data_IF_164006046607
#
_entry.id   IF_164006046607
#
_cell.length_a   1.000
_cell.length_b   1.000
_cell.length_c   1.000
_cell.angle_alpha   90.00
_cell.angle_beta   90.00
_cell.angle_gamma   90.00
#
_symmetry.space_group_name_H-M   'P 1'
#
loop_
_entity.id
_entity.type
_entity.pdbx_description
1 polymer ?
#
# COMPACT_ATOMS: atom_id res chain seq x y z
N UNK A 1 -35.55 39.17 13.93
CA UNK A 1 -34.03 38.96 13.57
C UNK A 1 -33.55 40.10 12.80
N UNK A 2 -32.45 40.04 12.92
CA UNK A 2 -31.47 40.63 11.89
C UNK A 2 -31.93 40.68 10.34
N UNK A 3 -32.22 41.13 9.39
CA UNK A 3 -31.76 40.96 7.94
C UNK A 3 -30.44 40.71 7.92
N UNK A 4 -29.73 39.28 6.91
CA UNK A 4 -28.85 39.07 6.41
C UNK A 4 -28.55 39.86 5.37
N UNK A 5 -26.77 39.43 5.53
CA UNK A 5 -26.11 39.98 3.91
C UNK A 5 -26.58 39.80 3.24
N UNK A 6 -26.72 40.28 2.14
CA UNK A 6 -26.72 39.82 0.62
C UNK A 6 -25.46 38.59 0.17
N UNK A 7 -25.79 37.24 -0.20
CA UNK A 7 -24.87 36.11 -0.26
C UNK A 7 -24.03 36.09 0.97
N UNK A 8 -24.55 36.24 2.07
CA UNK A 8 -24.61 35.62 3.50
C UNK A 8 -24.66 34.12 3.13
N UNK A 9 -23.91 33.32 4.19
CA UNK A 9 -23.61 31.84 3.82
C UNK A 9 -23.98 31.06 5.23
N UNK A 10 -24.85 30.52 5.02
CA UNK A 10 -25.56 29.82 6.75
C UNK A 10 -25.35 28.14 6.61
N UNK A 11 -25.04 27.43 7.79
CA UNK A 11 -25.50 26.23 7.85
C UNK A 11 -26.47 26.24 9.15
N UNK A 12 -27.70 25.34 8.17
CA UNK A 12 -28.76 25.18 9.10
C UNK A 12 -28.90 23.99 9.19
N UNK A 13 -29.89 23.55 9.98
CA UNK A 13 -30.24 21.57 10.72
C UNK A 13 -31.55 21.18 9.58
N UNK A 14 -32.04 21.96 8.89
CA UNK A 14 -33.15 21.75 7.80
C UNK A 14 -32.70 21.50 6.52
N UNK A 15 -33.22 20.87 5.72
CA UNK A 15 -32.98 20.61 4.54
C UNK A 15 -33.32 21.25 3.44
N UNK A 16 -34.29 22.56 3.21
CA UNK A 16 -34.51 23.27 2.21
C UNK A 16 -34.43 24.40 2.21
N UNK A 17 -34.44 25.59 1.21
CA UNK A 17 -33.69 26.51 1.24
C UNK A 17 -35.16 27.44 1.84
N UNK A 18 -35.30 28.72 3.33
CA UNK A 18 -36.24 29.27 3.16
C UNK A 18 -36.51 30.49 1.64
N UNK A 19 -37.67 30.93 1.63
CA UNK A 19 -37.92 32.08 0.58
C UNK A 19 -36.63 33.27 0.90
N UNK A 20 -35.94 33.60 0.10
CA UNK A 20 -34.93 34.51 -0.32
C UNK A 20 -33.51 33.96 0.08
N UNK A 21 -33.64 32.57 0.22
CA UNK A 21 -32.26 31.90 0.60
C UNK A 21 -32.40 30.62 -1.16
N UNK A 22 -30.80 30.06 -0.75
CA UNK A 22 -30.83 29.03 -2.40
C UNK A 22 -29.90 27.92 -1.41
N UNK A 23 -29.70 27.05 -1.64
CA UNK A 23 -29.54 25.82 -1.47
C UNK A 23 -27.47 26.49 -1.93
N UNK A 24 -26.55 26.01 -1.17
CA UNK A 24 -25.63 26.05 -1.45
C UNK A 24 -24.77 24.92 -2.38
N UNK A 25 -25.38 24.60 -3.51
CA UNK A 25 -25.18 23.07 -4.02
C UNK A 25 -24.57 23.78 -5.85
N UNK A 26 -23.98 24.94 -5.95
CA UNK A 26 -23.54 24.82 -7.48
C UNK A 26 -24.63 25.46 -8.24
N UNK A 27 -25.39 26.09 -7.82
CA UNK A 27 -26.65 26.21 -9.51
C UNK A 27 -26.54 27.43 -9.52
N UNK A 28 -26.83 28.09 -11.19
CA UNK A 28 -26.14 28.84 -11.62
C UNK A 28 -27.61 29.54 -11.57
N UNK A 29 -27.83 31.25 -11.35
CA UNK A 29 -28.71 32.02 -11.37
C UNK A 29 -28.46 33.10 -12.43
N UNK A 30 -28.95 33.81 -12.76
CA UNK A 30 -29.69 34.90 -13.62
C UNK A 30 -29.30 35.79 -13.03
N UNK A 31 -28.03 36.22 -13.60
CA UNK A 31 -27.56 37.95 -13.87
C UNK A 31 -28.92 38.82 -13.49
N UNK A 32 -29.59 38.92 -14.68
CA UNK A 32 -30.07 39.99 -14.77
C UNK A 32 -31.96 40.15 -13.77
N UNK A 33 -31.49 39.34 -12.74
CA UNK A 33 -32.28 38.69 -11.79
C UNK A 33 -32.15 39.22 -10.73
N UNK A 34 -30.48 39.20 -10.23
CA UNK A 34 -29.97 38.84 -9.22
C UNK A 34 -28.66 39.86 -9.18
N UNK A 35 -28.85 40.94 -9.83
CA UNK A 35 -27.60 42.05 -10.21
C UNK A 35 -26.87 42.28 -9.17
N UNK A 36 -27.37 42.53 -8.07
CA UNK A 36 -26.79 42.93 -6.66
C UNK A 36 -26.00 41.62 -6.47
N UNK A 37 -26.42 40.38 -6.11
CA UNK A 37 -25.45 39.47 -5.72
C UNK A 37 -24.26 39.00 -6.79
N UNK A 38 -24.83 39.31 -8.19
CA UNK A 38 -23.56 38.78 -8.93
C UNK A 38 -22.05 40.53 -8.68
N UNK A 39 -22.86 41.26 -8.66
CA UNK A 39 -21.68 42.50 -8.11
C UNK A 39 -20.52 41.82 -7.10
N UNK A 40 -21.31 40.84 -5.91
CA UNK A 40 -20.17 40.46 -5.39
C UNK A 40 -19.19 39.16 -5.28
N UNK A 41 -20.50 38.14 -5.94
CA UNK A 41 -19.70 37.00 -6.24
C UNK A 41 -19.45 36.88 -7.60
N UNK A 42 -19.36 38.11 -8.58
CA UNK A 42 -19.13 37.92 -9.94
C UNK A 42 -18.91 36.29 -10.93
N UNK A 43 -18.33 35.79 -11.13
CA UNK A 43 -18.46 34.47 -11.81
C UNK A 43 -17.09 33.63 -10.95
N UNK A 44 -16.95 33.68 -9.99
CA UNK A 44 -15.83 33.23 -8.87
C UNK A 44 -16.45 31.77 -8.56
N UNK A 45 -17.84 31.56 -8.40
CA UNK A 45 -18.53 30.29 -8.24
C UNK A 45 -18.64 29.75 -9.68
N UNK A 46 -18.48 30.12 -10.61
CA UNK A 46 -18.96 29.44 -12.07
C UNK A 46 -19.62 30.85 -12.60
N UNK A 47 -20.43 29.97 -13.94
CA UNK A 47 -21.25 30.68 -14.76
C UNK A 47 -20.41 31.44 -15.84
N UNK A 48 -21.15 32.18 -16.57
CA UNK A 48 -21.02 32.89 -17.95
C UNK A 48 -20.25 34.54 -17.88
N UNK A 49 -20.83 34.59 -16.66
CA UNK A 49 -20.64 35.99 -16.24
C UNK A 49 -21.59 37.45 -16.62
N UNK A 50 -22.06 36.90 -18.25
CA UNK A 50 -23.20 37.61 -18.96
C UNK A 50 -24.51 37.27 -18.64
N UNK A 51 -24.91 35.85 -18.92
CA UNK A 51 -26.56 35.41 -18.82
C UNK A 51 -26.67 35.12 -16.93
N UNK A 52 -25.90 34.32 -16.56
CA UNK A 52 -25.75 33.64 -15.77
C UNK A 52 -24.32 33.56 -14.46
N UNK A 53 -24.22 33.64 -13.09
CA UNK A 53 -23.52 33.23 -12.53
C UNK A 53 -23.63 31.99 -12.05
N UNK A 54 -22.34 31.39 -10.99
CA UNK A 54 -22.91 30.48 -9.98
C UNK A 54 -22.75 30.60 -8.56
N UNK A 55 -23.65 30.17 -7.56
CA UNK A 55 -23.64 29.81 -6.19
C UNK A 55 -22.31 28.93 -5.75
N UNK A 56 -21.99 29.31 -4.50
CA UNK A 56 -21.01 28.16 -3.94
C UNK A 56 -21.33 26.45 -3.89
N UNK A 57 -20.69 25.22 -4.39
CA UNK A 57 -21.06 24.23 -3.90
C UNK A 57 -20.58 23.80 -3.07
N UNK A 58 -21.12 23.58 -1.86
CA UNK A 58 -20.47 22.72 -0.29
C UNK A 58 -20.55 21.57 -0.41
N UNK A 59 -21.61 20.79 -1.27
CA UNK A 59 -21.66 19.30 -0.75
C UNK A 59 -19.94 18.65 -0.58
N UNK A 60 -19.97 17.86 0.22
CA UNK A 60 -18.60 17.14 0.21
C UNK A 60 -17.70 17.75 0.42
N UNK A 61 -17.73 18.93 1.22
CA UNK A 61 -16.80 20.45 1.13
C UNK A 61 -16.98 21.00 2.33
N UNK A 62 -15.94 20.69 3.18
CA UNK A 62 -15.57 21.52 4.75
C UNK A 62 -15.38 23.04 4.43
N UNK A 63 -15.55 24.07 4.73
CA UNK A 63 -15.31 25.94 4.11
C UNK A 63 -14.04 25.87 4.75
N UNK A 64 -13.06 26.53 4.51
CA UNK A 64 -12.08 27.47 4.48
C UNK A 64 -12.03 28.69 4.78
N UNK A 65 -11.21 29.83 5.21
CA UNK A 65 -10.79 30.51 5.28
C UNK A 65 -9.73 31.11 4.08
N UNK A 66 -9.80 32.65 3.55
CA UNK A 66 -9.20 32.46 2.26
C UNK A 66 -8.15 33.29 2.79
N UNK A 67 -7.16 33.43 1.75
CA UNK A 67 -6.22 34.30 2.16
C UNK A 67 -4.57 33.26 2.22
N UNK A 68 -3.89 34.60 2.57
CA UNK A 68 -2.45 34.08 2.64
C UNK A 68 -1.98 34.20 4.17
N UNK A 69 -1.15 33.45 4.65
CA UNK A 69 -0.34 33.67 5.97
C UNK A 69 0.59 32.70 6.40
N UNK A 70 1.49 33.38 7.39
CA UNK A 70 2.87 32.37 7.50
C UNK A 70 3.00 30.99 7.88
N UNK A 71 3.09 30.26 7.04
CA UNK A 71 3.07 29.00 7.55
C UNK A 71 1.76 28.19 6.41
N UNK A 72 1.00 29.05 6.07
CA UNK A 72 -0.14 28.73 5.02
C UNK A 72 0.22 29.00 3.51
N UNK A 73 -0.74 27.87 3.07
CA UNK A 73 -1.03 27.64 1.79
C UNK A 73 -1.99 28.60 1.09
N UNK A 74 -1.33 29.57 0.24
CA UNK A 74 -2.73 30.91 -0.28
C UNK A 74 -3.60 30.11 -0.95
N UNK A 75 -5.12 30.74 -0.39
CA UNK A 75 -6.39 29.98 -0.78
C UNK A 75 -7.26 31.29 -1.01
N UNK A 76 -7.15 30.79 -2.57
CA UNK A 76 -8.80 31.97 -3.43
C UNK A 76 -9.83 31.46 -3.08
N UNK A 77 -10.68 33.10 -3.05
CA UNK A 77 -11.97 32.74 -3.07
C UNK A 77 -12.71 31.53 -4.20
N UNK A 78 -13.44 30.46 -3.91
CA UNK A 78 -14.43 29.52 -5.01
C UNK A 78 -12.91 28.44 -5.45
N UNK A 79 -11.90 28.66 -5.17
CA UNK A 79 -10.94 27.49 -4.99
C UNK A 79 -11.56 26.63 -4.27
N UNK A 80 -11.10 25.36 -5.18
CA UNK A 80 -11.62 23.70 -4.57
C UNK A 80 -10.29 22.76 -4.40
N UNK A 81 -10.19 22.43 -2.98
CA UNK A 81 -9.00 21.66 -3.30
C UNK A 81 -9.19 20.44 -1.98
N UNK A 82 -8.25 19.70 -2.02
CA UNK A 82 -8.42 18.16 -1.74
C UNK A 82 -9.15 17.38 -1.99
N UNK A 83 -9.49 15.85 -1.31
CA UNK A 83 -10.21 14.67 -1.78
C UNK A 83 -10.27 13.99 -0.53
N UNK A 84 -11.84 13.70 -0.90
CA UNK A 84 -12.42 12.78 0.40
C UNK A 84 -11.71 11.63 0.73
N UNK A 85 -11.29 11.15 -0.09
CA UNK A 85 -10.27 9.51 -0.16
C UNK A 85 -8.93 9.53 -1.36
N UNK A 86 -7.98 9.11 -0.94
CA UNK A 86 -6.71 9.16 -1.45
C UNK A 86 -6.28 7.64 -1.68
N UNK A 87 -6.17 7.46 -2.77
CA UNK A 87 -4.81 6.64 -2.93
C UNK A 87 -3.04 6.60 -3.10
N UNK A 88 -2.74 6.01 -2.02
CA UNK A 88 -1.42 5.83 -1.83
C UNK A 88 -0.66 5.49 -3.09
N UNK A 89 0.22 6.28 -3.84
CA UNK A 89 1.17 5.56 -5.03
C UNK A 89 2.71 5.27 -4.15
N UNK A 90 3.55 4.67 -4.62
CA UNK A 90 5.03 4.77 -4.07
C UNK A 90 5.83 5.82 -3.82
N UNK A 91 4.92 6.92 -4.46
CA UNK A 91 5.97 8.05 -4.24
C UNK A 91 5.86 8.74 -2.62
N UNK A 92 4.39 8.32 -2.25
CA UNK A 92 3.42 8.77 -1.30
C UNK A 92 4.26 8.21 -0.09
N UNK A 93 4.94 7.21 -0.05
CA UNK A 93 5.55 6.27 1.09
C UNK A 93 6.73 6.34 1.50
N UNK A 94 7.59 6.26 2.32
CA UNK A 94 8.70 6.69 3.08
C UNK A 94 9.25 5.26 2.45
N UNK A 95 10.83 5.86 2.79
CA UNK A 95 11.89 4.71 2.50
C UNK A 95 11.58 3.92 3.44
N UNK A 96 11.54 2.51 2.76
CA UNK A 96 11.31 1.79 3.48
C UNK A 96 11.79 -0.12 3.06
N UNK A 97 12.14 -1.07 3.91
CA UNK A 97 12.64 -2.32 3.03
C UNK A 97 12.21 -3.76 3.91
N UNK A 98 12.53 -4.72 3.02
CA UNK A 98 11.74 -5.71 3.45
C UNK A 98 13.06 -6.49 3.49
N UNK A 99 13.43 -7.19 5.30
CA UNK A 99 14.30 -7.69 5.43
C UNK A 99 13.77 -9.53 4.89
N UNK A 100 14.66 -10.03 3.77
CA UNK A 100 14.15 -11.46 3.59
C UNK A 100 15.21 -12.62 4.40
N UNK A 101 15.10 -13.26 5.36
CA UNK A 101 16.03 -14.29 5.75
C UNK A 101 15.71 -15.47 5.15
N UNK A 102 16.42 -16.47 4.74
CA UNK A 102 16.31 -17.40 4.29
C UNK A 102 17.65 -18.21 5.16
N UNK A 103 16.99 -19.56 5.39
CA UNK A 103 17.76 -20.58 6.05
C UNK A 103 16.90 -21.64 5.47
N UNK A 104 18.36 -22.08 4.14
CA UNK A 104 18.68 -23.27 3.42
C UNK A 104 19.36 -22.81 2.17
N UNK A 105 19.71 -23.53 1.57
CA UNK A 105 21.10 -23.20 0.51
C UNK A 105 22.10 -23.55 1.27
N UNK A 106 23.31 -24.27 0.69
CA UNK A 106 24.60 -24.47 1.19
C UNK A 106 25.45 -25.17 0.14
N UNK A 107 26.46 -24.97 0.17
CA UNK A 107 27.94 -26.05 -0.51
C UNK A 107 28.42 -26.53 1.17
N UNK A 108 28.99 -28.02 0.98
CA UNK A 108 29.54 -28.50 1.95
C UNK A 108 29.82 -30.32 1.42
N UNK A 109 30.82 -30.69 2.54
CA UNK A 109 30.92 -32.18 1.75
C UNK A 109 31.14 -32.44 3.20
N UNK A 110 30.34 -33.89 2.85
CA UNK A 110 30.09 -35.17 3.28
C UNK A 110 30.99 -35.85 3.71
N UNK A 111 31.94 -36.81 4.88
CA UNK A 111 33.04 -37.31 4.69
C UNK A 111 32.11 -38.92 4.90
N UNK A 112 32.26 -39.37 4.02
CA UNK A 112 32.10 -40.62 3.50
C UNK A 112 33.65 -42.07 4.06
N UNK A 113 32.92 -42.45 5.25
CA UNK A 113 33.77 -43.40 5.18
C UNK A 113 33.30 -45.06 5.06
N UNK A 114 33.77 -45.90 4.21
CA UNK A 114 33.25 -47.34 4.00
C UNK A 114 33.68 -48.52 4.61
N UNK A 115 32.56 -49.07 5.49
CA UNK A 115 33.26 -50.45 6.20
C UNK A 115 34.02 -51.41 6.05
N UNK A 116 35.09 -51.73 6.73
CA UNK A 116 36.04 -52.44 5.88
C UNK A 116 36.10 -53.78 7.41
N UNK A 117 36.95 -55.01 7.42
CA UNK A 117 37.06 -56.04 7.77
C UNK A 117 38.39 -56.00 7.81
N UNK A 118 39.10 -56.62 8.57
CA UNK A 118 40.73 -57.22 8.55
C UNK A 118 40.19 -59.09 8.78
N UNK A 119 38.84 -59.56 9.20
CA UNK A 119 38.63 -60.40 9.54
C UNK A 119 38.78 -61.60 8.12
N UNK A 120 40.22 -62.37 8.45
CA UNK A 120 39.95 -63.49 6.82
C UNK A 120 38.67 -64.63 7.31
N UNK A 121 37.25 -64.32 7.45
CA UNK A 121 36.16 -64.97 7.81
C UNK A 121 35.29 -64.59 7.15
N UNK A 122 34.57 -64.80 6.41
CA UNK A 122 33.20 -65.04 5.88
C UNK A 122 33.23 -64.12 4.66
N UNK A 123 34.41 -64.29 3.86
CA UNK A 123 34.82 -63.82 2.67
C UNK A 123 33.74 -64.41 1.50
N UNK A 124 33.61 -63.38 0.47
CA UNK A 124 32.78 -63.99 -1.05
C UNK A 124 32.94 -63.02 -2.01
N UNK A 125 32.83 -63.54 -2.78
CA UNK A 125 33.17 -62.82 -4.34
C UNK A 125 32.17 -61.78 -4.63
N UNK A 126 30.63 -61.79 -3.90
CA UNK A 126 29.27 -61.37 -4.31
C UNK A 126 29.00 -60.60 -3.25
N UNK A 127 28.97 -58.93 -3.32
CA UNK A 127 28.24 -57.78 -2.43
C UNK A 127 27.04 -58.49 -2.44
N UNK A 128 26.78 -58.15 -0.95
CA UNK A 128 25.03 -58.08 -0.70
C UNK A 128 24.94 -57.37 0.06
N UNK A 129 23.96 -56.99 0.93
CA UNK A 129 23.51 -55.90 1.68
C UNK A 129 24.26 -55.77 3.28
N UNK A 130 24.89 -56.77 3.77
CA UNK A 130 25.47 -56.90 4.92
C UNK A 130 26.82 -57.15 4.43
N UNK A 131 27.23 -56.94 3.39
CA UNK A 131 28.85 -57.30 3.13
C UNK A 131 29.62 -55.96 3.22
N UNK A 132 30.80 -55.91 3.75
CA UNK A 132 31.46 -55.11 4.01
C UNK A 132 32.95 -55.26 3.28
N UNK A 133 33.86 -54.60 3.07
CA UNK A 133 35.34 -54.91 2.30
C UNK A 133 36.16 -55.89 3.02
N UNK A 134 36.45 -56.61 2.59
CA UNK A 134 37.61 -57.47 3.18
C UNK A 134 38.66 -57.66 2.69
N UNK A 135 39.62 -58.34 3.43
CA UNK A 135 40.84 -58.49 2.82
C UNK A 135 41.11 -59.72 1.76
N UNK A 136 41.72 -59.52 0.75
CA UNK A 136 42.39 -60.55 -0.71
C UNK A 136 42.54 -61.80 0.30
N UNK A 137 42.09 -62.89 0.20
CA UNK A 137 43.04 -64.00 0.51
C UNK A 137 44.34 -64.22 -0.44
N UNK A 138 45.55 -63.97 -0.59
CA UNK A 138 46.86 -64.24 -1.17
C UNK A 138 47.62 -65.81 -1.53
N UNK A 139 46.13 -66.27 -1.86
CA UNK A 139 46.14 -67.44 -2.62
C UNK A 139 45.80 -67.44 -4.24
N UNK A 140 46.08 -66.30 -4.68
CA UNK A 140 46.06 -66.14 -6.23
C UNK A 140 44.79 -66.48 -7.31
N UNK A 141 43.77 -66.11 -6.43
CA UNK A 141 42.49 -65.26 -7.35
C UNK A 141 41.94 -64.43 -6.61
N UNK A 142 41.53 -63.26 -7.42
CA UNK A 142 41.40 -62.03 -6.88
C UNK A 142 39.93 -61.73 -6.36
N UNK A 143 39.30 -62.98 -5.82
CA UNK A 143 37.39 -63.14 -6.21
C UNK A 143 36.70 -62.16 -4.96
N UNK A 144 37.15 -62.87 -3.50
CA UNK A 144 36.78 -62.39 -2.44
C UNK A 144 36.72 -61.24 -1.78
N UNK A 145 36.55 -60.00 -2.25
CA UNK A 145 37.02 -58.68 -1.69
C UNK A 145 35.95 -58.42 -0.92
N UNK A 146 34.48 -59.36 -0.24
CA UNK A 146 33.42 -58.82 0.54
C UNK A 146 33.30 -59.64 1.66
N UNK A 147 33.42 -59.34 2.64
CA UNK A 147 32.98 -60.12 3.73
C UNK A 147 31.95 -59.81 4.51
N UNK A 148 31.13 -60.72 5.13
CA UNK A 148 29.79 -60.97 6.20
C UNK A 148 30.24 -60.56 6.96
N UNK A 149 31.71 -60.87 7.65
CA UNK A 149 32.26 -60.60 9.07
C UNK A 149 32.10 -58.92 9.39
N UNK A 150 31.78 -58.61 10.99
CA UNK A 150 31.45 -57.27 11.73
C UNK A 150 33.18 -56.24 11.10
N UNK A 151 32.70 -55.13 10.76
CA UNK A 151 33.61 -54.65 10.60
C UNK A 151 34.40 -54.06 11.33
N UNK A 152 35.89 -54.05 11.06
CA UNK A 152 36.73 -53.35 12.26
C UNK A 152 37.01 -51.87 11.88
N UNK A 153 37.34 -51.93 10.70
CA UNK A 153 37.78 -50.97 10.46
C UNK A 153 37.42 -49.68 9.22
N UNK A 154 37.61 -48.44 8.62
CA UNK A 154 37.18 -48.09 7.67
C UNK A 154 38.33 -47.98 6.49
N UNK A 155 37.82 -47.78 5.05
CA UNK A 155 38.75 -47.51 4.25
C UNK A 155 38.93 -45.90 4.59
N UNK A 156 40.69 -45.56 4.16
CA UNK A 156 40.61 -43.57 4.24
C UNK A 156 39.54 -43.04 3.38
N UNK A 157 39.17 -42.51 4.56
CA UNK A 157 37.32 -41.21 4.28
C UNK A 157 37.63 -40.62 2.39
N UNK A 158 36.87 -40.30 2.23
CA UNK A 158 37.06 -39.27 1.26
C UNK A 158 35.33 -38.55 1.04
N UNK A 159 35.30 -36.82 0.54
CA UNK A 159 34.89 -36.03 0.71
C UNK A 159 33.79 -36.00 -0.38
N UNK A 160 32.51 -36.32 -0.71
CA UNK A 160 31.71 -36.00 -1.36
C UNK A 160 30.93 -34.43 -1.25
N UNK A 161 31.36 -33.53 -2.13
CA UNK A 161 30.66 -32.10 -2.59
C UNK A 161 29.05 -32.19 -2.20
N UNK A 162 28.23 -31.11 -1.86
CA UNK A 162 26.94 -31.36 -2.11
C UNK A 162 26.47 -30.02 -2.52
N UNK A 163 25.84 -30.05 -2.85
CA UNK A 163 25.57 -28.34 -3.11
C UNK A 163 23.89 -28.47 -2.97
N UNK A 164 23.20 -27.88 -1.90
CA UNK A 164 21.65 -27.10 -1.61
C UNK A 164 20.91 -26.22 -2.73
N UNK A 165 20.23 -26.20 -3.03
CA UNK A 165 19.42 -25.19 -3.96
C UNK A 165 18.94 -24.13 -3.02
N UNK A 166 19.45 -22.58 -2.82
CA UNK A 166 18.09 -21.74 -1.49
C UNK A 166 17.05 -21.91 -2.12
N UNK A 167 16.16 -21.58 -0.72
CA UNK A 167 14.43 -21.48 -1.37
C UNK A 167 14.63 -20.32 -2.30
N UNK A 168 13.81 -20.81 -3.00
CA UNK A 168 13.26 -19.26 -4.34
C UNK A 168 12.46 -18.01 -3.13
N UNK A 169 12.94 -17.07 -2.82
CA UNK A 169 11.92 -16.25 -2.23
C UNK A 169 11.79 -15.77 -3.17
N UNK A 170 10.03 -15.01 -3.07
CA UNK A 170 9.21 -14.10 -4.26
C UNK A 170 8.44 -12.85 -2.51
N UNK A 171 9.42 -12.01 -3.10
CA UNK A 171 8.10 -10.65 -2.43
C UNK A 171 7.39 -10.46 -3.22
N UNK A 172 5.99 -10.92 -2.82
CA UNK A 172 4.56 -10.10 -3.71
C UNK A 172 4.61 -8.40 -3.36
N UNK A 173 3.50 -7.91 -4.10
CA UNK A 173 3.20 -6.80 -4.03
C UNK A 173 2.40 -6.77 -2.55
N UNK A 174 2.98 -5.35 -1.80
CA UNK A 174 1.79 -5.39 -0.59
C UNK A 174 0.56 -4.40 -0.33
N UNK A 175 -0.39 -4.46 -0.13
CA UNK A 175 -1.28 -3.80 -0.59
C UNK A 175 -2.45 -4.14 -1.38
N UNK A 176 -3.67 -3.62 -1.33
CA UNK A 176 -4.62 -3.75 -2.06
C UNK A 176 -5.20 -2.59 -3.02
N UNK A 177 -4.25 -1.56 -3.25
CA UNK A 177 -4.14 -0.72 -3.63
C UNK A 177 -5.73 0.34 -3.69
N UNK A 178 -6.48 0.19 -2.40
CA UNK A 178 -7.72 0.88 -2.41
C UNK A 178 -7.42 2.17 -1.93
N UNK A 179 -8.25 3.03 -2.20
CA UNK A 179 -8.49 4.52 -1.57
C UNK A 179 -8.74 4.23 -0.42
N UNK A 180 -8.20 5.16 0.49
CA UNK A 180 -8.66 4.91 2.13
C UNK A 180 -9.22 6.17 2.21
N UNK A 181 -10.72 6.93 3.00
CA UNK A 181 -11.50 7.93 3.66
C UNK A 181 -10.00 8.84 4.06
N UNK A 182 -9.57 10.43 3.67
CA UNK A 182 -8.98 11.27 4.34
C UNK A 182 -9.68 12.13 4.87
N UNK A 183 -11.10 12.15 4.79
CA UNK A 183 -11.84 13.07 5.79
C UNK A 183 -12.11 12.70 7.71
N UNK A 184 -11.75 13.92 7.57
CA UNK A 184 -12.10 13.95 9.31
C UNK A 184 -13.90 13.47 9.76
N UNK A 185 -13.99 12.88 11.13
CA UNK A 185 -15.33 12.53 11.24
C UNK A 185 -16.29 13.85 11.30
N UNK A 186 -17.56 13.99 10.12
CA UNK A 186 -18.00 14.95 9.61
C UNK A 186 -19.83 14.61 10.14
N UNK A 187 -20.53 15.60 10.24
CA UNK A 187 -21.98 15.67 10.32
C UNK A 187 -22.40 17.13 9.29
N UNK A 188 -23.24 15.84 7.93
CA UNK A 188 -24.24 16.43 7.45
C UNK A 188 -24.84 17.71 7.93
N UNK A 189 -24.48 18.66 7.46
CA UNK A 189 -25.55 20.06 7.82
C UNK A 189 -26.03 20.97 5.91
N UNK A 190 -27.32 21.22 5.85
CA UNK A 190 -27.71 22.08 5.36
C UNK A 190 -26.98 23.55 4.73
N UNK A 191 -25.96 23.55 3.85
CA UNK A 191 -25.80 25.17 3.54
C UNK A 191 -26.16 25.84 2.59
N UNK A 192 -27.03 27.03 2.85
CA UNK A 192 -27.93 27.87 2.10
C UNK A 192 -27.18 29.36 2.54
N UNK A 193 -26.94 30.22 1.15
CA UNK A 193 -26.91 31.11 1.17
C UNK A 193 -27.84 32.57 0.51
N UNK A 194 -27.78 33.69 1.28
CA UNK A 194 -29.10 34.73 0.81
C UNK A 194 -28.96 35.32 -0.54
N UNK A 195 -30.36 35.16 -0.69
CA UNK A 195 -30.33 35.72 -2.23
C UNK A 195 -31.02 36.85 -2.28
N UNK A 196 -31.80 37.75 -1.16
CA UNK A 196 -32.28 38.75 -0.48
C UNK A 196 -31.34 39.08 0.94
N UNK A 197 -31.16 40.35 1.10
CA UNK A 197 -30.43 40.49 2.49
C UNK A 197 -29.93 42.14 2.26
N UNK A 198 -28.96 42.60 3.29
CA UNK A 198 -28.65 43.99 3.28
C UNK A 198 -27.26 44.01 2.43
N UNK A 199 -27.41 45.44 1.08
CA UNK A 199 -26.18 45.28 0.16
C UNK A 199 -24.51 45.46 1.27
N UNK A 200 -23.86 44.37 1.61
CA UNK A 200 -22.88 44.71 2.05
C UNK A 200 -21.96 45.94 2.00
N UNK A 201 -21.74 47.29 2.00
CA UNK A 201 -21.14 48.27 1.38
C UNK A 201 -19.80 47.96 1.95
N UNK A 202 -18.74 48.02 0.94
CA UNK A 202 -17.22 48.26 1.33
C UNK A 202 -16.83 49.57 1.89
N UNK A 203 -16.35 49.73 3.01
CA UNK A 203 -15.77 50.85 3.72
C UNK A 203 -14.67 51.42 3.31
#
# INVERSE_FOLDING_TARGET
>A
MSEPFLGEIRMVGFTFAPYGWALAQGQLISVSQNQALFALFGTTYGGDGRATFGLPDLRGRSPVGTGTGPGLAAIEPGEVGGVEAVQLTNTQLPTHTHAVTTTGGGSGTISVAIPATTATTGEGAVPGPTTVLGPASASGRASDMYSTAAPTTTLKPFNVPFTTTAPTVQIGTAGLGQPFETRNPFLGLTCIVALQGIYPSRG
#
